data_IF_184073333322
#
_entry.id   IF_184073333322
#
_cell.length_a   1.000
_cell.length_b   1.000
_cell.length_c   1.000
_cell.angle_alpha   90.00
_cell.angle_beta   90.00
_cell.angle_gamma   90.00
#
_symmetry.space_group_name_H-M   'P 1'
#
loop_
_entity.id
_entity.type
_entity.pdbx_description
1 polymer ?
#
# COMPACT_ATOMS: atom_id res chain seq x y z
N UNK A 1 -3.73 -18.90 -31.96
CA UNK A 1 -4.06 -18.53 -30.93
C UNK A 1 -2.96 -17.23 -29.87
N UNK A 2 -3.62 -16.32 -29.67
CA UNK A 2 -2.77 -15.64 -29.30
C UNK A 2 -2.46 -15.94 -27.50
N UNK A 3 -0.95 -15.94 -27.63
CA UNK A 3 -0.40 -16.31 -25.94
C UNK A 3 -1.62 -15.79 -25.08
N UNK A 4 -1.76 -17.14 -24.30
CA UNK A 4 -2.44 -16.45 -22.60
C UNK A 4 -1.24 -15.95 -21.73
N UNK A 5 -1.97 -14.22 -21.67
CA UNK A 5 -0.50 -13.76 -20.53
C UNK A 5 -0.18 -14.50 -19.33
N UNK A 6 -1.55 -14.99 -19.21
CA UNK A 6 -0.99 -16.05 -17.67
C UNK A 6 -1.47 -17.51 -17.58
N UNK A 7 -0.88 -18.32 -17.08
CA UNK A 7 -1.56 -19.85 -16.47
C UNK A 7 -2.61 -20.15 -16.07
N UNK A 8 -3.13 -18.79 -14.77
CA UNK A 8 -4.69 -18.80 -14.16
C UNK A 8 -5.62 -18.70 -14.69
N UNK A 9 -6.57 -19.01 -14.50
CA UNK A 9 -8.08 -19.07 -14.76
C UNK A 9 -8.56 -17.70 -14.07
N UNK A 10 -9.11 -17.03 -15.16
CA UNK A 10 -9.69 -15.64 -15.12
C UNK A 10 -10.64 -16.18 -13.91
N UNK A 11 -10.64 -15.16 -12.48
CA UNK A 11 -11.68 -14.91 -11.55
C UNK A 11 -11.21 -15.92 -10.51
N UNK A 12 -10.39 -16.80 -10.75
CA UNK A 12 -9.94 -17.88 -9.86
C UNK A 12 -9.36 -17.15 -8.40
N UNK A 13 -9.82 -17.61 -7.51
CA UNK A 13 -8.90 -17.07 -6.25
C UNK A 13 -8.27 -18.76 -5.98
N UNK A 14 -6.90 -18.53 -6.48
CA UNK A 14 -6.03 -19.57 -5.60
C UNK A 14 -5.23 -19.54 -4.58
N UNK A 15 -5.87 -20.32 -3.61
CA UNK A 15 -4.55 -20.31 -2.71
C UNK A 15 -3.48 -20.94 -2.53
N UNK A 16 -2.02 -20.36 -2.68
CA UNK A 16 -1.03 -21.00 -2.74
C UNK A 16 -0.63 -20.74 -4.95
N UNK A 17 -1.53 -20.14 -5.62
CA UNK A 17 -1.24 -20.18 -6.90
C UNK A 17 -1.56 -21.63 -7.31
N UNK A 18 -0.73 -22.25 -8.29
CA UNK A 18 -0.73 -23.38 -8.52
C UNK A 18 -0.26 -24.75 -7.66
N UNK A 19 0.07 -23.97 -6.42
CA UNK A 19 1.14 -25.01 -5.28
C UNK A 19 2.10 -25.98 -5.68
N UNK A 20 2.77 -24.82 -6.69
CA UNK A 20 4.26 -25.19 -7.60
C UNK A 20 5.57 -24.88 -6.96
N UNK A 21 5.09 -23.97 -5.84
CA UNK A 21 6.25 -23.05 -4.85
C UNK A 21 6.91 -24.87 -4.30
N UNK A 22 8.47 -24.40 -4.63
CA UNK A 22 9.39 -25.49 -3.74
C UNK A 22 9.22 -25.25 -2.36
N UNK A 23 9.10 -26.42 -1.80
CA UNK A 23 9.32 -26.88 -0.06
C UNK A 23 10.51 -25.79 0.23
N UNK A 24 10.45 -25.04 1.59
CA UNK A 24 11.31 -24.12 2.39
C UNK A 24 11.76 -25.38 3.63
N UNK A 25 12.86 -26.24 3.05
CA UNK A 25 13.70 -27.21 3.89
C UNK A 25 13.90 -26.62 5.28
N UNK A 26 14.14 -27.29 6.31
CA UNK A 26 14.38 -26.56 7.53
C UNK A 26 15.82 -25.81 7.66
N UNK A 27 16.76 -26.17 6.93
CA UNK A 27 18.28 -25.82 6.77
C UNK A 27 18.44 -24.25 5.55
N UNK A 28 17.00 -24.18 5.05
CA UNK A 28 17.22 -23.10 4.00
C UNK A 28 17.98 -22.17 4.10
N UNK A 29 18.79 -21.66 3.69
CA UNK A 29 18.95 -20.36 4.04
C UNK A 29 18.40 -18.98 3.54
N UNK A 30 17.66 -18.71 3.76
CA UNK A 30 16.48 -17.45 3.18
C UNK A 30 15.79 -17.66 4.46
N UNK A 31 15.88 -18.98 5.80
CA UNK A 31 14.75 -18.72 6.72
C UNK A 31 15.67 -17.80 7.76
N UNK A 32 14.43 -16.92 8.42
CA UNK A 32 14.87 -15.55 8.80
C UNK A 32 15.08 -14.16 8.40
N UNK A 33 14.85 -14.56 6.53
CA UNK A 33 15.21 -12.77 5.81
C UNK A 33 13.60 -12.57 5.98
N UNK A 34 13.48 -10.92 6.11
CA UNK A 34 12.40 -10.67 6.40
C UNK A 34 12.16 -8.84 5.39
N UNK A 35 11.42 -8.67 5.02
CA UNK A 35 10.99 -7.70 4.47
C UNK A 35 11.03 -6.41 5.68
N UNK A 36 12.11 -5.61 5.69
CA UNK A 36 11.90 -4.44 7.04
C UNK A 36 11.18 -3.19 6.46
N UNK A 37 11.72 -2.28 5.56
CA UNK A 37 10.71 -1.35 4.89
C UNK A 37 10.87 -1.29 3.74
N UNK A 38 10.26 -0.35 3.41
CA UNK A 38 9.68 0.36 1.92
C UNK A 38 10.09 1.79 2.03
N UNK A 39 10.99 2.11 1.16
CA UNK A 39 11.72 3.67 0.61
C UNK A 39 10.76 4.48 -0.21
N UNK A 40 10.24 5.64 0.08
CA UNK A 40 9.44 6.38 -0.89
C UNK A 40 10.49 7.59 -0.91
N UNK A 41 10.37 8.12 -2.29
CA UNK A 41 11.18 9.54 -2.06
C UNK A 41 10.29 10.58 -2.21
N UNK A 42 10.55 11.50 -1.01
CA UNK A 42 9.13 12.28 -0.85
C UNK A 42 10.26 14.02 -1.35
N UNK A 43 9.22 14.81 -1.93
CA UNK A 43 9.13 16.12 -2.63
C UNK A 43 9.24 16.95 -1.20
N UNK A 44 8.15 16.75 -0.17
CA UNK A 44 8.62 17.85 0.94
C UNK A 44 7.74 17.39 2.24
N UNK A 45 9.26 17.21 3.17
CA UNK A 45 8.27 16.42 4.88
C UNK A 45 7.76 16.77 5.33
N UNK A 46 7.19 18.25 5.07
CA UNK A 46 6.24 18.82 6.08
C UNK A 46 4.73 18.37 5.79
N UNK A 47 4.57 17.91 4.26
CA UNK A 47 3.44 17.62 3.66
C UNK A 47 3.47 15.75 4.18
N UNK A 48 5.18 15.24 3.56
CA UNK A 48 4.19 14.08 3.19
C UNK A 48 4.67 13.29 5.61
N UNK A 49 4.86 14.22 6.31
CA UNK A 49 4.94 13.97 7.35
C UNK A 49 4.02 14.09 8.35
N UNK A 50 2.86 15.73 8.07
CA UNK A 50 2.08 15.56 7.89
C UNK A 50 0.44 14.14 7.87
N UNK A 51 0.55 13.61 7.06
CA UNK A 51 -0.02 12.65 5.97
C UNK A 51 0.36 11.63 7.06
N UNK A 52 1.22 10.80 7.03
CA UNK A 52 1.76 9.58 7.52
C UNK A 52 1.88 9.65 8.99
N UNK A 53 2.09 10.79 9.75
CA UNK A 53 2.07 10.88 11.48
C UNK A 53 0.73 11.35 12.06
N UNK A 54 0.03 12.56 11.40
CA UNK A 54 -0.68 13.18 11.97
C UNK A 54 -2.06 12.33 11.23
N UNK A 55 -2.12 12.44 10.16
CA UNK A 55 -3.33 11.50 9.37
C UNK A 55 -3.33 10.25 9.16
N UNK A 56 -2.18 9.72 9.18
CA UNK A 56 -2.01 7.90 9.10
C UNK A 56 -1.86 7.54 10.60
N UNK A 57 -1.77 7.89 11.29
CA UNK A 57 -1.31 7.49 12.82
C UNK A 57 0.12 6.87 13.05
N UNK A 58 1.17 6.81 12.04
CA UNK A 58 2.47 6.48 12.17
C UNK A 58 3.38 7.17 13.00
N UNK A 59 4.22 7.22 13.71
CA UNK A 59 5.10 7.72 14.88
C UNK A 59 6.58 7.76 14.05
N UNK A 60 7.39 8.52 14.56
CA UNK A 60 9.15 8.90 13.71
C UNK A 60 9.64 7.80 14.73
N UNK A 61 10.76 7.10 14.04
CA UNK A 61 11.58 5.91 14.93
C UNK A 61 12.87 6.54 14.97
N UNK A 62 13.25 7.44 13.52
CA UNK A 62 14.38 8.01 14.11
C UNK A 62 14.31 8.73 12.57
N UNK A 63 15.60 9.69 12.70
CA UNK A 63 15.55 10.84 11.38
C UNK A 63 17.33 11.14 11.42
N UNK A 64 17.61 11.14 10.25
CA UNK A 64 19.17 10.84 10.16
C UNK A 64 19.46 12.04 8.72
N UNK A 65 19.64 13.46 9.05
CA UNK A 65 20.38 13.88 7.80
C UNK A 65 21.90 13.66 7.65
N UNK A 66 21.64 13.40 6.23
CA UNK A 66 23.27 12.64 5.93
C UNK A 66 23.94 13.75 5.13
N UNK A 67 23.32 15.53 5.24
CA UNK A 67 24.11 16.26 4.12
C UNK A 67 23.17 17.03 3.46
N UNK A 68 22.81 15.47 2.00
CA UNK A 68 22.25 15.96 0.73
C UNK A 68 20.80 15.47 0.50
N UNK A 69 20.43 14.76 1.82
CA UNK A 69 19.33 14.36 1.64
C UNK A 69 18.78 13.96 3.30
N UNK A 70 18.02 13.58 4.12
CA UNK A 70 17.36 13.36 4.81
C UNK A 70 16.49 12.22 4.82
N UNK A 71 16.35 11.15 5.59
CA UNK A 71 15.69 9.94 5.80
C UNK A 71 14.57 10.25 6.92
N UNK A 72 13.61 9.84 6.92
CA UNK A 72 12.62 9.81 8.32
C UNK A 72 11.89 8.26 7.94
N UNK A 73 12.56 7.74 8.73
CA UNK A 73 12.02 5.91 9.15
C UNK A 73 10.58 6.08 10.40
N UNK A 74 9.58 5.84 9.93
CA UNK A 74 8.00 5.85 10.43
C UNK A 74 7.51 4.60 10.50
N UNK A 75 7.26 4.13 11.93
CA UNK A 75 6.67 3.06 11.89
C UNK A 75 5.28 3.28 12.92
N UNK A 76 4.62 2.23 13.12
CA UNK A 76 3.18 2.09 14.11
C UNK A 76 3.43 1.63 15.54
N UNK A 77 3.61 2.33 16.84
CA UNK A 77 3.49 1.59 18.08
C UNK A 77 2.12 1.06 18.17
N UNK A 78 2.44 -0.34 18.96
CA UNK A 78 1.10 -1.19 18.59
C UNK A 78 0.65 -1.47 19.61
N UNK A 79 1.32 -1.10 21.31
CA UNK A 79 1.03 -1.26 22.40
C UNK A 79 0.22 0.16 22.96
N UNK A 80 -0.43 -0.14 23.90
CA UNK A 80 -0.80 1.10 24.55
C UNK A 80 0.25 1.99 25.22
N UNK A 81 1.00 1.29 25.57
CA UNK A 81 2.44 2.15 26.55
C UNK A 81 3.40 2.75 25.31
N UNK A 82 3.55 1.60 24.36
CA UNK A 82 4.03 2.71 23.40
C UNK A 82 3.30 3.78 23.10
N UNK A 83 2.11 3.81 22.55
CA UNK A 83 1.18 4.95 22.38
C UNK A 83 1.57 6.53 23.50
N UNK A 84 1.62 5.77 24.53
CA UNK A 84 1.67 6.70 25.88
C UNK A 84 3.05 7.26 25.81
N UNK A 85 4.16 6.96 25.46
CA UNK A 85 5.51 7.20 25.75
C UNK A 85 5.98 6.89 24.51
N UNK A 86 6.17 7.76 23.51
CA UNK A 86 6.60 7.96 21.85
C UNK A 86 7.96 8.11 21.89
N UNK A 87 8.61 8.53 22.98
CA UNK A 87 9.72 9.21 23.12
C UNK A 87 10.54 7.46 23.52
N UNK A 88 10.45 6.86 24.80
CA UNK A 88 10.65 5.59 24.97
C UNK A 88 10.47 4.64 23.62
N UNK A 89 9.70 4.16 23.06
CA UNK A 89 9.09 3.62 22.14
C UNK A 89 10.38 3.84 20.80
N UNK A 90 10.17 5.16 20.20
CA UNK A 90 11.38 5.40 19.00
C UNK A 90 12.78 4.93 19.87
N UNK A 91 13.22 5.11 20.77
CA UNK A 91 14.68 4.62 21.25
C UNK A 91 14.66 2.90 21.62
N UNK A 92 13.47 2.58 21.83
CA UNK A 92 13.51 0.71 21.42
C UNK A 92 13.57 0.62 20.05
N UNK A 93 12.69 0.89 19.59
CA UNK A 93 12.82 0.32 17.90
C UNK A 93 14.18 0.81 16.90
N UNK A 94 14.30 2.11 17.11
CA UNK A 94 15.68 2.52 16.63
C UNK A 94 16.97 1.78 16.92
N UNK A 95 16.99 1.04 18.50
CA UNK A 95 17.86 0.46 18.37
C UNK A 95 18.63 -1.12 17.72
N UNK A 96 19.15 -1.13 17.04
CA UNK A 96 19.75 -2.02 16.07
C UNK A 96 19.37 -3.39 16.16
N UNK A 97 19.26 -3.93 17.22
CA UNK A 97 18.62 -5.69 17.29
C UNK A 97 17.11 -5.48 17.40
N UNK A 98 16.69 -4.36 17.51
CA UNK A 98 14.84 -4.09 16.92
C UNK A 98 14.59 -3.85 15.86
N UNK A 99 15.48 -2.80 15.22
CA UNK A 99 15.19 -1.87 13.92
C UNK A 99 15.41 -3.02 13.18
N UNK A 100 16.49 -3.80 13.08
CA UNK A 100 16.51 -5.02 11.86
C UNK A 100 15.60 -5.87 11.92
N UNK A 101 14.85 -5.83 12.95
CA UNK A 101 13.78 -7.38 12.88
C UNK A 101 12.07 -6.81 13.51
N UNK A 102 12.16 -5.43 12.88
CA UNK A 102 11.10 -4.28 13.00
C UNK A 102 10.91 -4.56 12.00
N UNK A 103 9.20 -5.13 11.08
CA UNK A 103 8.40 -5.14 9.93
C UNK A 103 7.67 -4.04 9.94
N UNK A 104 7.17 -3.32 8.34
CA UNK A 104 6.11 -2.78 7.83
C UNK A 104 7.16 -1.15 8.06
N UNK A 105 8.32 -1.13 8.17
CA UNK A 105 8.92 0.21 8.31
C UNK A 105 8.75 1.11 7.19
N UNK A 106 8.39 2.53 7.51
CA UNK A 106 8.26 3.30 6.01
C UNK A 106 9.37 4.39 5.92
N UNK A 107 10.53 4.58 5.43
CA UNK A 107 11.02 4.99 5.11
C UNK A 107 11.02 6.47 3.69
N UNK A 108 10.92 7.54 4.43
CA UNK A 108 11.05 8.59 3.65
C UNK A 108 11.93 9.31 3.21
N UNK A 109 12.36 9.53 2.23
CA UNK A 109 13.87 10.14 1.97
C UNK A 109 13.19 11.45 1.09
N UNK A 110 14.10 12.33 1.55
CA UNK A 110 14.04 14.02 0.84
C UNK A 110 15.39 14.48 0.64
N UNK A 111 15.67 14.11 -0.62
CA UNK A 111 16.78 14.75 -1.15
C UNK A 111 16.35 16.48 -0.97
N UNK A 112 17.10 16.79 -0.52
CA UNK A 112 17.12 18.71 -0.35
C UNK A 112 17.54 19.37 -1.69
N UNK A 113 16.25 19.92 -1.51
CA UNK A 113 16.26 21.16 -3.18
C UNK A 113 14.79 20.30 -3.73
N UNK A 114 14.35 19.45 -3.76
CA UNK A 114 13.10 19.12 -4.38
C UNK A 114 12.35 19.78 -3.89
N UNK A 115 12.03 20.18 -3.09
CA UNK A 115 10.84 21.07 -2.67
C UNK A 115 10.00 22.42 -3.35
N UNK A 116 11.76 23.04 -3.24
CA UNK A 116 11.42 24.28 -4.75
C UNK A 116 10.24 23.74 -5.26
N UNK A 117 9.87 25.17 -5.98
CA UNK A 117 9.00 25.09 -7.24
C UNK A 117 9.52 24.10 -8.51
N UNK A 118 9.26 23.83 -8.89
CA UNK A 118 9.94 23.06 -10.36
C UNK A 118 10.58 24.15 -11.05
N UNK A 119 9.77 25.18 -11.63
CA UNK A 119 11.04 26.39 -12.24
C UNK A 119 11.82 26.89 -11.57
N UNK A 120 11.86 26.77 -10.65
CA UNK A 120 13.11 26.89 -9.75
C UNK A 120 14.37 25.71 -9.16
N UNK A 121 13.61 24.91 -10.42
CA UNK A 121 14.69 23.61 -10.30
C UNK A 121 14.37 22.66 -9.03
N UNK A 122 13.12 22.66 -8.51
CA UNK A 122 12.54 21.42 -7.49
C UNK A 122 12.42 20.50 -8.58
N UNK A 123 11.41 19.44 -7.53
CA UNK A 123 11.40 17.49 -8.80
C UNK A 123 10.42 17.53 -8.29
N UNK A 124 9.26 17.18 -9.21
CA UNK A 124 7.89 16.02 -8.73
C UNK A 124 8.56 14.75 -9.12
N UNK A 125 7.60 14.35 -7.84
CA UNK A 125 7.74 12.61 -7.67
C UNK A 125 6.97 12.17 -9.01
N UNK A 126 7.88 10.81 -9.15
CA UNK A 126 7.04 9.76 -10.05
C UNK A 126 6.72 8.99 -8.72
N UNK A 127 4.97 8.87 -9.04
CA UNK A 127 4.31 8.13 -8.20
C UNK A 127 4.49 6.48 -9.04
N UNK A 128 4.80 5.95 -9.88
CA UNK A 128 5.04 4.49 -10.58
C UNK A 128 3.93 4.09 -11.20
N UNK A 129 2.38 5.14 -11.05
CA UNK A 129 1.15 4.52 -11.92
C UNK A 129 0.87 5.23 -13.19
N UNK A 130 2.05 6.54 -13.60
CA UNK A 130 2.00 7.21 -14.63
C UNK A 130 2.84 7.35 -15.83
N UNK A 131 2.55 7.19 -17.17
CA UNK A 131 3.56 7.13 -18.16
C UNK A 131 4.46 8.17 -18.33
N UNK A 132 5.25 8.52 -18.55
CA UNK A 132 5.96 6.84 -18.96
C UNK A 132 6.93 6.15 -17.81
N UNK A 133 6.26 6.86 -16.77
CA UNK A 133 7.36 6.45 -15.75
C UNK A 133 6.61 5.06 -14.60
N UNK A 134 5.60 4.57 -15.33
CA UNK A 134 5.43 2.79 -14.67
C UNK A 134 6.74 1.78 -14.24
N UNK A 135 5.94 1.69 -12.77
CA UNK A 135 6.76 0.73 -11.96
C UNK A 135 6.09 0.28 -10.60
N UNK A 136 6.50 1.37 -9.56
CA UNK A 136 5.66 1.11 -8.03
C UNK A 136 4.50 1.04 -8.55
N UNK A 137 3.78 0.29 -7.87
CA UNK A 137 2.13 0.34 -7.84
C UNK A 137 1.97 1.00 -6.52
N UNK A 138 1.87 0.98 -4.96
CA UNK A 138 1.10 1.43 -3.64
C UNK A 138 1.70 0.89 -2.47
N UNK A 139 1.79 1.35 -1.66
CA UNK A 139 1.69 0.82 -0.20
C UNK A 139 -0.22 0.21 0.51
N UNK A 140 -0.25 -0.56 1.06
CA UNK A 140 -1.41 -1.39 1.60
C UNK A 140 -1.10 -1.07 3.55
N UNK A 141 -2.06 -0.36 3.57
CA UNK A 141 -2.61 -0.12 5.01
C UNK A 141 -3.84 -0.04 5.15
N UNK A 142 -4.06 -1.46 6.56
CA UNK A 142 -5.39 -2.19 7.18
C UNK A 142 -5.64 -1.07 7.91
N UNK A 143 -7.14 -0.73 8.24
CA UNK A 143 -7.85 0.02 9.03
C UNK A 143 -8.95 -0.02 9.56
N UNK A 144 -9.04 -0.10 11.08
CA UNK A 144 -10.83 -0.65 11.71
C UNK A 144 -12.19 -0.58 10.61
N UNK A 145 -11.73 0.70 9.59
CA UNK A 145 -12.77 1.17 8.94
C UNK A 145 -12.39 1.73 7.90
N UNK A 146 -12.76 1.34 7.21
CA UNK A 146 -12.58 2.33 5.74
C UNK A 146 -12.89 3.27 5.28
N UNK A 147 -14.12 3.16 5.24
CA UNK A 147 -15.13 4.25 4.84
C UNK A 147 -14.63 5.56 5.66
N UNK A 148 -14.94 5.49 7.19
CA UNK A 148 -14.72 6.56 8.25
C UNK A 148 -13.80 7.41 7.98
N UNK A 149 -12.44 6.22 7.54
CA UNK A 149 -10.62 6.57 7.53
C UNK A 149 -10.83 7.59 5.84
N UNK A 150 -11.32 6.93 5.45
CA UNK A 150 -11.57 8.04 3.46
C UNK A 150 -12.18 9.24 4.20
N UNK A 151 -13.14 8.90 4.87
CA UNK A 151 -14.20 10.00 4.72
C UNK A 151 -13.28 11.27 6.22
N UNK A 152 -12.84 10.59 6.73
CA UNK A 152 -11.68 11.93 7.74
C UNK A 152 -10.18 12.07 6.83
N UNK A 153 -10.28 11.50 6.10
CA UNK A 153 -8.42 12.30 4.99
C UNK A 153 -8.82 12.75 4.22
N UNK A 154 -10.66 13.03 3.26
CA UNK A 154 -11.30 13.57 2.51
C UNK A 154 -11.32 14.72 3.06
N UNK A 155 -11.38 14.98 4.48
CA UNK A 155 -12.20 16.15 5.09
C UNK A 155 -11.00 17.58 5.28
N UNK A 156 -9.47 16.51 5.49
CA UNK A 156 -8.09 17.20 5.29
C UNK A 156 -7.67 17.47 3.90
N UNK A 157 -8.56 17.54 2.54
CA UNK A 157 -8.17 17.48 1.45
C UNK A 157 -6.82 16.62 0.36
N UNK A 158 -6.61 15.44 1.26
CA UNK A 158 -6.34 14.26 0.66
C UNK A 158 -7.63 13.77 -0.57
N UNK A 159 -6.64 13.53 -1.69
CA UNK A 159 -6.99 13.50 -2.90
C UNK A 159 -7.47 12.24 -2.58
N UNK A 160 -9.15 11.49 -3.01
CA UNK A 160 -9.24 10.25 -2.96
C UNK A 160 -9.89 9.47 -4.66
N UNK A 161 -8.64 8.40 -4.51
CA UNK A 161 -7.85 7.88 -5.68
C UNK A 161 -9.11 7.24 -6.34
N UNK A 162 -9.92 6.42 -5.90
CA UNK A 162 -10.98 5.52 -5.65
C UNK A 162 -11.75 5.39 -4.66
N UNK A 163 -13.09 5.27 -5.13
CA UNK A 163 -14.36 5.26 -4.07
C UNK A 163 -14.23 4.25 -3.52
N UNK A 164 -15.05 4.08 -2.21
CA UNK A 164 -15.22 2.50 -1.47
C UNK A 164 -16.25 1.77 -2.22
N UNK A 165 -16.27 0.57 -2.95
CA UNK A 165 -17.88 0.25 -3.44
C UNK A 165 -17.68 0.32 -4.82
N UNK A 166 -16.46 1.26 -5.05
CA UNK A 166 -15.74 1.29 -6.90
C UNK A 166 -15.55 0.27 -7.02
N UNK A 167 -15.87 -0.89 -8.04
CA UNK A 167 -15.03 -1.26 -8.97
C UNK A 167 -14.96 -0.95 -10.40
N UNK A 168 -14.31 -0.26 -11.26
CA UNK A 168 -14.62 -0.36 -12.49
C UNK A 168 -13.16 -0.44 -12.87
N UNK A 169 -12.70 -0.50 -14.85
CA UNK A 169 -11.66 -0.67 -14.92
C UNK A 169 -10.78 0.77 -14.85
N UNK A 170 -11.26 1.57 -15.07
CA UNK A 170 -10.94 3.07 -14.69
C UNK A 170 -10.73 3.05 -12.95
N UNK A 171 -11.35 1.99 -12.23
CA UNK A 171 -10.88 2.36 -10.96
C UNK A 171 -9.31 1.28 -10.29
N UNK A 172 -8.83 0.76 -11.48
CA UNK A 172 -7.82 -0.10 -11.23
C UNK A 172 -6.72 0.46 -12.13
N UNK A 173 -5.59 0.57 -11.44
CA UNK A 173 -4.35 1.28 -12.05
C UNK A 173 -3.48 0.43 -13.12
N UNK A 174 -4.80 0.94 -14.02
CA UNK A 174 -4.35 0.05 -15.27
C UNK A 174 -4.43 1.25 -16.26
N UNK A 175 -3.23 1.94 -17.23
CA UNK A 175 -3.10 2.90 -17.78
C UNK A 175 -3.84 3.22 -19.34
N UNK A 176 -4.51 4.13 -19.54
CA UNK A 176 -4.94 4.17 -21.30
C UNK A 176 -3.81 4.09 -22.03
N UNK A 177 -2.86 4.78 -21.60
CA UNK A 177 -1.55 4.76 -22.24
C UNK A 177 -0.68 3.12 -23.12
N UNK A 178 -1.17 2.28 -21.74
CA UNK A 178 -1.04 0.97 -22.26
C UNK A 178 -2.32 0.03 -22.69
N UNK A 179 -3.10 0.83 -22.79
CA UNK A 179 -4.72 0.02 -23.31
C UNK A 179 -4.55 0.11 -24.90
N UNK A 180 -3.88 1.98 -24.86
CA UNK A 180 -3.83 1.79 -26.53
C UNK A 180 -2.45 1.13 -27.21
N UNK A 181 -1.93 0.60 -26.53
CA UNK A 181 -0.53 -0.65 -27.26
C UNK A 181 -0.97 -1.82 -27.24
N UNK A 182 -2.92 -2.03 -26.53
CA UNK A 182 -3.19 -3.36 -26.45
C UNK A 182 -2.48 -4.25 -25.21
N UNK A 183 -1.93 -3.88 -24.20
CA UNK A 183 -1.41 -4.08 -22.72
C UNK A 183 -2.58 -3.87 -22.07
N UNK A 184 -2.97 -4.43 -21.05
CA UNK A 184 -3.82 -5.09 -19.86
C UNK A 184 -5.34 -4.80 -20.22
N UNK A 185 -5.83 -4.81 -21.63
CA UNK A 185 -6.94 -5.26 -22.18
C UNK A 185 -7.69 -5.67 -21.57
N UNK A 186 -9.26 -5.64 -21.76
CA UNK A 186 -10.48 -6.88 -21.27
C UNK A 186 -11.25 -5.99 -19.96
N UNK A 187 -12.13 -7.20 -19.62
CA UNK A 187 -12.97 -6.65 -18.75
C UNK A 187 -12.39 -7.35 -17.12
N UNK A 188 -12.76 -6.61 -16.05
CA UNK A 188 -12.60 -6.89 -14.84
C UNK A 188 -13.45 -8.17 -14.28
N UNK A 189 -12.72 -9.62 -14.37
CA UNK A 189 -13.87 -10.48 -13.84
C UNK A 189 -14.77 -9.94 -12.22
N UNK A 190 -15.81 -10.19 -12.65
CA UNK A 190 -16.76 -10.29 -11.30
C UNK A 190 -16.33 -10.71 -10.15
N UNK A 191 -16.03 -11.67 -10.08
CA UNK A 191 -14.84 -12.38 -8.64
C UNK A 191 -14.22 -11.48 -8.15
N UNK A 192 -13.46 -10.88 -8.64
CA UNK A 192 -12.52 -9.10 -8.42
C UNK A 192 -13.04 -8.55 -7.43
N UNK A 193 -14.28 -7.85 -8.06
CA UNK A 193 -15.39 -7.10 -7.09
C UNK A 193 -15.77 -7.18 -5.67
N UNK A 194 -15.64 -8.82 -5.21
CA UNK A 194 -15.52 -9.20 -3.80
C UNK A 194 -14.61 -8.48 -3.06
N UNK A 195 -13.69 -8.51 -3.50
CA UNK A 195 -12.23 -7.81 -2.73
C UNK A 195 -12.19 -6.43 -2.88
N UNK A 196 -12.47 -5.69 -4.34
CA UNK A 196 -11.62 -4.37 -4.85
C UNK A 196 -12.91 -3.41 -4.45
N UNK A 197 -14.09 -4.04 -4.02
CA UNK A 197 -15.16 -3.04 -3.54
C UNK A 197 -14.87 -2.71 -1.65
N UNK A 198 -14.27 -3.26 -1.41
CA UNK A 198 -14.05 -3.32 -0.11
C UNK A 198 -12.81 -2.66 0.39
N UNK A 199 -12.18 -2.00 -0.69
CA UNK A 199 -10.97 -0.96 -0.49
C UNK A 199 -11.15 0.42 -1.06
N UNK A 200 -10.50 1.36 -1.04
CA UNK A 200 -10.37 2.65 -1.50
C UNK A 200 -8.91 2.86 -1.28
N UNK A 201 -9.13 3.94 -2.38
CA UNK A 201 -7.34 4.18 -2.57
C UNK A 201 -7.23 5.75 -2.49
N UNK A 202 -6.55 6.59 -1.60
CA UNK A 202 -5.96 7.75 -1.48
C UNK A 202 -4.52 8.21 -2.48
N UNK A 203 -3.98 9.30 -2.35
CA UNK A 203 -3.33 9.72 -2.75
C UNK A 203 -2.69 10.88 -1.69
N UNK A 204 -1.05 9.99 -1.36
CA UNK A 204 -0.13 11.16 -0.71
C UNK A 204 0.39 12.22 -1.00
N UNK A 205 0.99 13.22 -0.43
CA UNK A 205 1.19 14.57 -1.16
C UNK A 205 1.61 14.28 -2.11
N UNK A 206 2.94 13.22 -2.64
CA UNK A 206 3.46 13.32 -4.05
C UNK A 206 3.15 12.03 -4.71
N UNK A 207 1.90 11.98 -4.52
CA UNK A 207 0.66 10.97 -5.72
C UNK A 207 1.05 9.51 -5.95
N UNK A 208 1.87 9.08 -4.81
CA UNK A 208 1.45 7.81 -4.66
C UNK A 208 0.55 7.35 -4.04
N UNK A 209 -0.03 5.93 -4.57
CA UNK A 209 -1.33 5.28 -4.33
C UNK A 209 -1.04 4.84 -3.15
N UNK A 210 -2.40 5.01 -2.05
CA UNK A 210 -2.04 4.59 -0.56
C UNK A 210 -3.78 3.65 -0.34
N UNK A 211 -3.55 2.21 -0.75
CA UNK A 211 -4.35 1.59 -0.91
C UNK A 211 -4.95 1.64 0.95
N UNK A 212 -6.40 1.49 1.02
CA UNK A 212 -6.72 1.33 2.74
C UNK A 212 -7.57 -0.06 2.74
N UNK A 213 -7.97 -0.85 3.27
CA UNK A 213 -8.06 -2.09 3.27
C UNK A 213 -8.54 -2.19 4.69
N UNK A 214 -9.84 -2.84 5.05
CA UNK A 214 -10.36 -3.27 6.26
C UNK A 214 -9.17 -4.98 6.56
N UNK A 215 -8.77 -4.27 7.99
CA UNK A 215 -8.24 -5.61 8.77
C UNK A 215 -9.20 -6.62 8.87
N UNK A 216 -10.71 -7.07 8.93
CA UNK A 216 -10.83 -8.14 8.86
C UNK A 216 -11.88 -8.52 7.79
N UNK A 217 -11.26 -8.54 6.44
CA UNK A 217 -11.82 -9.16 5.50
C UNK A 217 -13.31 -10.04 5.59
N UNK A 218 -12.88 -11.35 6.38
CA UNK A 218 -14.33 -12.22 6.10
C UNK A 218 -15.32 -11.27 6.50
N UNK A 219 -15.23 -10.39 7.97
CA UNK A 219 -16.68 -9.91 8.68
C UNK A 219 -17.25 -8.75 7.56
N UNK A 220 -16.16 -8.09 6.72
CA UNK A 220 -17.07 -7.69 6.07
C UNK A 220 -17.51 -7.94 4.63
N UNK A 221 -17.09 -9.43 3.69
CA UNK A 221 -18.06 -10.05 3.28
C UNK A 221 -19.20 -10.71 3.72
N UNK A 222 -19.04 -11.21 5.14
CA UNK A 222 -20.20 -11.61 6.00
C UNK A 222 -21.62 -10.98 6.46
N UNK A 223 -20.58 -9.23 6.22
CA UNK A 223 -21.65 -8.22 6.19
C UNK A 223 -22.55 -8.07 4.92
N UNK A 224 -22.48 -7.99 4.00
CA UNK A 224 -22.25 -8.42 2.30
C UNK A 224 -22.76 -9.52 1.64
N UNK A 225 -22.82 -10.28 2.22
CA UNK A 225 -22.94 -11.88 2.18
C UNK A 225 -24.18 -12.50 2.65
N UNK A 226 -23.64 -12.46 4.02
CA UNK A 226 -24.21 -13.70 5.15
C UNK A 226 -22.98 -14.30 5.79
N UNK A 227 -23.50 -15.25 6.51
CA UNK A 227 -22.84 -15.41 7.94
C UNK A 227 -22.05 -16.54 7.33
N UNK A 228 -22.00 -17.68 6.67
CA UNK A 228 -21.71 -18.64 6.11
C UNK A 228 -20.52 -19.02 5.07
N UNK A 229 -20.30 -18.38 4.28
CA UNK A 229 -19.61 -18.24 2.82
C UNK A 229 -18.22 -17.89 2.69
N UNK A 230 -17.27 -18.44 2.76
CA UNK A 230 -16.07 -18.30 3.25
C UNK A 230 -16.13 -17.36 1.56
N UNK A 231 -14.83 -17.30 1.67
CA UNK A 231 -13.81 -16.24 0.17
C UNK A 231 -13.90 -17.21 -0.49
N UNK A 232 -13.62 -18.46 -0.85
CA UNK A 232 -13.54 -19.44 -2.01
C UNK A 232 -15.06 -19.81 -2.23
N UNK A 233 -15.82 -19.81 -1.34
CA UNK A 233 -17.18 -20.13 -1.91
C UNK A 233 -17.96 -19.00 -2.13
N UNK A 234 -17.77 -17.50 -1.96
CA UNK A 234 -18.32 -16.55 -2.44
C UNK A 234 -17.84 -16.40 -4.21
N UNK A 235 -16.65 -16.54 -3.65
CA UNK A 235 -15.60 -16.72 -5.66
C UNK A 235 -16.50 -17.60 -6.27
N UNK A 236 -17.05 -18.90 -5.97
CA UNK A 236 -17.26 -19.66 -6.43
C UNK A 236 -18.30 -20.04 -7.08
N UNK A 237 -19.52 -19.24 -6.36
CA UNK A 237 -20.64 -18.95 -6.34
C UNK A 237 -21.09 -17.93 -7.68
N UNK A 238 -19.77 -17.18 -8.32
CA UNK A 238 -20.32 -16.27 -9.04
C UNK A 238 -19.86 -16.59 -10.20
N UNK A 239 -19.49 -17.51 -10.48
CA UNK A 239 -18.46 -17.72 -11.57
C UNK A 239 -19.88 -18.72 -12.83
#
# INVERSE_FOLDING_TARGET
MSPQPTPFEEGAFLPGGHNTDPPLLPNDPTIGTKLNHSMLRIRDPQRSLHFYITLMGMRTVFTMNTGPFTMYYLGFPSSAEDRADLSAWAAKVSDPANLTQTLGLLELFHIHGTEKPVDEGGVEMANGNAPPNLGFGHLGFTVPDVGATVERLRAEGVKVVKELGVTTRESIPLSEWEEKRGVGVGEIHPNYKVFFDQIAYVADPDGYIIEILPQNWQKEINKKFGSETSIGDTIAEKA
#
